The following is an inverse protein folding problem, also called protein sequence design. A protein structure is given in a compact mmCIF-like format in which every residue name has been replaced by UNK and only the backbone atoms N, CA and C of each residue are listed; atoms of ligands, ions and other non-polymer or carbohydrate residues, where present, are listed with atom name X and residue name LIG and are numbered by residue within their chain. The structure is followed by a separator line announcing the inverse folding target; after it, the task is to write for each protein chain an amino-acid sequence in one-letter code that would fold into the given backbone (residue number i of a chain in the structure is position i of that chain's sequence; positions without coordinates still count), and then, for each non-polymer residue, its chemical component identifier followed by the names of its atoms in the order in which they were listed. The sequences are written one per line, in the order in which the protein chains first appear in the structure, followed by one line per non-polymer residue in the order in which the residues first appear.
data_IF_801759822189
#
_entry.id   IF_801759822189
#
_cell.length_a   1.000
_cell.length_b   1.000
_cell.length_c   1.000
_cell.angle_alpha   90.00
_cell.angle_beta   90.00
_cell.angle_gamma   90.00
#
_symmetry.space_group_name_H-M   'P 1'
#
loop_
_entity.id
_entity.type
_entity.pdbx_description
1 polymer ?
#
# COMPACT_ATOMS: atom_id res chain seq x y z
N UNK A 1 10.19 14.31 -1.68
CA UNK A 1 9.54 13.03 -1.32
C UNK A 1 10.76 12.43 -2.70
N UNK A 2 11.13 10.85 -2.82
CA UNK A 2 11.93 10.23 -3.41
C UNK A 2 10.82 9.64 -4.51
N UNK A 3 11.18 9.04 -5.91
CA UNK A 3 10.48 8.76 -6.78
C UNK A 3 11.10 6.83 -6.63
N UNK A 4 11.13 5.90 -6.29
CA UNK A 4 11.44 4.45 -7.08
C UNK A 4 10.65 3.58 -7.40
N UNK A 5 10.37 3.72 -8.71
CA UNK A 5 9.45 3.09 -9.75
C UNK A 5 10.56 2.50 -11.32
N UNK A 6 10.24 1.40 -11.07
CA UNK A 6 10.42 0.76 -12.54
C UNK A 6 10.82 1.35 -13.66
N UNK A 7 10.14 2.68 -13.61
CA UNK A 7 10.31 3.13 -15.22
C UNK A 7 11.25 4.44 -15.16
N UNK A 8 11.63 5.06 -14.17
CA UNK A 8 12.87 5.52 -13.55
C UNK A 8 13.63 6.03 -14.08
N UNK A 9 13.61 4.41 -15.01
CA UNK A 9 15.78 4.39 -15.26
C UNK A 9 16.43 3.96 -14.46
N UNK A 10 17.67 3.33 -14.48
CA UNK A 10 19.13 2.96 -13.42
C UNK A 10 19.36 4.14 -12.69
N UNK A 11 20.00 5.47 -13.60
CA UNK A 11 20.40 6.30 -13.20
C UNK A 11 19.89 7.20 -12.01
N UNK A 12 18.38 7.46 -12.80
CA UNK A 12 17.35 8.30 -11.60
C UNK A 12 17.43 7.46 -10.63
N UNK A 13 16.74 6.13 -10.65
CA UNK A 13 16.29 5.69 -9.60
C UNK A 13 17.62 5.57 -8.55
N UNK A 14 19.06 5.41 -8.61
CA UNK A 14 20.52 5.14 -8.21
C UNK A 14 20.67 6.77 -7.61
N UNK A 15 20.23 7.51 -8.32
CA UNK A 15 20.55 9.34 -7.53
C UNK A 15 19.37 9.12 -6.45
N UNK A 16 18.35 9.01 -6.87
CA UNK A 16 17.74 9.19 -5.90
C UNK A 16 17.68 8.46 -4.44
N UNK A 17 17.96 6.77 -4.54
CA UNK A 17 18.24 6.40 -3.42
C UNK A 17 19.63 6.62 -2.77
N UNK A 18 20.58 7.59 -3.34
CA UNK A 18 21.88 8.11 -2.79
C UNK A 18 20.88 9.21 -1.76
N UNK A 19 19.73 9.67 -2.76
CA UNK A 19 19.37 11.01 -1.70
C UNK A 19 18.69 10.76 -0.31
N UNK A 20 17.96 9.65 -0.80
CA UNK A 20 17.21 8.82 0.45
C UNK A 20 18.48 8.56 1.31
N UNK A 21 19.50 7.95 1.14
CA UNK A 21 20.42 6.91 2.34
C UNK A 21 21.37 8.47 3.14
N UNK A 22 21.16 9.75 1.97
CA UNK A 22 22.22 10.79 2.42
C UNK A 22 21.14 11.71 3.44
N UNK A 23 19.97 11.36 4.02
CA UNK A 23 19.10 11.67 4.88
C UNK A 23 18.54 13.26 4.22
N UNK A 24 18.94 13.59 2.56
CA UNK A 24 18.50 14.78 1.86
C UNK A 24 16.98 14.43 1.85
N UNK A 25 16.16 13.55 1.66
CA UNK A 25 15.17 12.72 1.60
C UNK A 25 14.19 12.04 2.46
N UNK A 26 13.28 12.43 2.96
CA UNK A 26 12.40 11.61 4.48
C UNK A 26 11.51 10.73 3.83
N UNK A 27 11.37 11.09 2.84
CA UNK A 27 9.73 9.72 2.32
C UNK A 27 10.11 9.70 0.52
N UNK A 28 9.72 7.98 1.01
CA UNK A 28 9.76 7.12 -0.58
C UNK A 28 8.50 6.60 -1.15
N UNK A 29 7.79 6.94 -2.21
CA UNK A 29 7.08 6.32 -2.41
C UNK A 29 7.69 5.52 -3.88
N UNK A 30 7.21 4.18 -4.09
CA UNK A 30 7.40 3.58 -5.29
C UNK A 30 6.68 2.00 -5.61
N UNK A 31 7.14 1.30 -5.95
CA UNK A 31 6.67 0.01 -6.14
C UNK A 31 7.89 -1.33 -5.57
N UNK A 32 7.74 -2.35 -5.68
CA UNK A 32 8.28 -3.40 -4.86
C UNK A 32 9.75 -3.03 -4.04
N UNK A 33 10.74 -2.22 -5.21
CA UNK A 33 12.10 -2.39 -4.60
C UNK A 33 12.24 -1.10 -3.78
N UNK A 34 10.80 -0.29 -3.44
CA UNK A 34 10.62 0.65 -2.33
C UNK A 34 10.72 0.35 -0.56
N UNK A 35 10.67 -1.06 -0.20
CA UNK A 35 10.40 -1.72 0.54
C UNK A 35 11.68 -1.65 1.33
N UNK A 36 12.86 -1.38 0.66
CA UNK A 36 14.52 -2.13 1.00
C UNK A 36 14.82 -0.17 1.11
N UNK A 37 14.29 0.83 0.83
CA UNK A 37 14.80 1.82 1.06
C UNK A 37 15.07 2.20 2.27
N UNK A 38 16.34 3.00 2.25
CA UNK A 38 17.27 3.48 3.72
C UNK A 38 16.71 4.72 4.52
N UNK A 39 15.33 4.79 4.40
CA UNK A 39 14.73 6.02 5.28
C UNK A 39 15.53 6.16 6.49
N UNK A 40 15.98 7.22 6.93
CA UNK A 40 16.24 8.06 8.37
C UNK A 40 15.24 8.11 9.24
N UNK A 41 15.40 7.55 10.55
CA UNK A 41 14.23 7.55 11.00
C UNK A 41 13.22 7.36 10.77
N UNK A 42 12.83 6.16 10.37
CA UNK A 42 11.77 5.88 9.42
C UNK A 42 10.80 5.79 11.07
N UNK A 43 9.49 6.48 10.57
CA UNK A 43 8.53 6.50 11.32
C UNK A 43 7.23 5.51 11.31
N UNK A 44 7.32 5.20 9.54
CA UNK A 44 6.12 4.74 9.16
C UNK A 44 6.26 3.48 8.00
N UNK A 45 5.77 2.67 7.74
CA UNK A 45 6.44 2.02 5.78
C UNK A 45 4.39 1.57 5.57
N UNK A 46 3.97 1.72 4.46
CA UNK A 46 2.82 1.12 4.07
C UNK A 46 2.96 0.57 2.75
N UNK A 47 2.22 -0.36 3.15
CA UNK A 47 2.06 -1.14 1.26
C UNK A 47 0.22 -0.75 1.03
N UNK A 48 0.12 -0.72 0.06
CA UNK A 48 -1.07 -0.93 -0.54
C UNK A 48 -1.30 -2.19 -1.01
N UNK A 49 -2.14 -2.84 -1.17
CA UNK A 49 -2.76 -3.76 -1.95
C UNK A 49 -1.53 -5.13 -1.63
N UNK A 50 -1.63 -5.55 -0.61
CA UNK A 50 -0.82 -6.33 -0.17
C UNK A 50 -1.14 -7.83 -0.69
N UNK A 51 -2.19 -8.39 -1.21
CA UNK A 51 -3.02 -9.70 -2.25
C UNK A 51 -1.97 -9.19 -3.61
N UNK A 52 -1.61 -8.00 -4.28
CA UNK A 52 -1.05 -8.13 -5.31
C UNK A 52 0.24 -9.11 -5.69
N UNK A 53 0.27 -9.89 -6.68
CA UNK A 53 1.52 -10.41 -6.66
C UNK A 53 2.62 -9.98 -6.99
N UNK A 54 2.44 -8.70 -7.27
CA UNK A 54 3.83 -7.78 -7.91
C UNK A 54 4.38 -7.37 -6.63
N UNK A 55 4.15 -7.49 -5.55
CA UNK A 55 4.95 -7.74 -4.18
C UNK A 55 5.98 -8.39 -4.00
N UNK A 56 5.71 -9.50 -4.56
CA UNK A 56 6.79 -10.36 -4.41
C UNK A 56 7.79 -10.75 -5.50
N UNK A 57 8.85 -10.53 -4.96
CA UNK A 57 10.21 -10.33 -5.74
C UNK A 57 10.51 -11.90 -6.35
N UNK A 58 11.14 -11.73 -7.64
CA UNK A 58 10.95 -12.97 -8.34
C UNK A 58 13.22 -13.50 -7.97
N UNK A 59 13.24 -12.62 -6.98
CA UNK A 59 14.83 -13.17 -6.68
C UNK A 59 15.24 -13.72 -5.65
N UNK A 60 15.64 -14.66 -5.27
CA UNK A 60 16.17 -14.78 -3.99
C UNK A 60 16.91 -13.86 -3.18
N UNK A 61 16.09 -13.84 -1.86
CA UNK A 61 15.31 -14.86 -1.38
C UNK A 61 14.11 -14.88 -1.03
N UNK A 62 13.30 -14.53 -2.79
CA UNK A 62 12.23 -14.42 -3.24
C UNK A 62 11.10 -13.31 -1.68
N UNK A 63 12.21 -11.95 -1.30
CA UNK A 63 11.10 -11.80 -0.17
C UNK A 63 10.02 -10.91 -0.72
N UNK A 64 8.77 -11.16 -0.28
CA UNK A 64 7.60 -10.26 -0.13
C UNK A 64 7.49 -8.76 0.56
N UNK A 65 6.84 -7.78 -0.80
CA UNK A 65 6.89 -6.47 0.39
C UNK A 65 6.42 -6.35 1.84
N UNK A 66 5.12 -6.89 1.83
CA UNK A 66 4.38 -7.05 3.37
C UNK A 66 5.27 -7.41 4.65
N UNK A 67 6.08 -8.52 4.00
CA UNK A 67 6.84 -9.23 5.08
C UNK A 67 8.29 -8.04 5.58
N UNK A 68 8.84 -8.17 4.45
CA UNK A 68 9.89 -7.01 4.34
C UNK A 68 9.62 -5.73 5.30
N UNK A 69 8.31 -4.92 5.17
CA UNK A 69 7.95 -3.79 5.62
C UNK A 69 7.16 -4.04 7.36
N UNK A 70 6.85 -5.31 7.73
CA UNK A 70 6.38 -5.80 8.91
C UNK A 70 7.78 -6.00 9.95
N UNK A 71 8.87 -6.57 8.97
CA UNK A 71 9.93 -7.00 10.13
C UNK A 71 10.97 -5.37 10.24
N UNK A 72 10.53 -4.49 9.30
CA UNK A 72 10.82 -3.06 9.34
C UNK A 72 10.51 -2.62 10.17
N UNK A 73 9.17 -2.60 10.11
CA UNK A 73 8.48 -2.08 11.63
C UNK A 73 8.50 -2.18 13.07
N UNK A 74 8.77 -3.72 13.51
CA UNK A 74 9.04 -4.46 14.38
C UNK A 74 10.65 -4.23 14.84
N UNK A 75 11.73 -4.45 13.89
CA UNK A 75 13.22 -3.83 14.12
C UNK A 75 13.66 -2.28 14.35
N UNK A 76 12.73 -1.78 13.66
CA UNK A 76 12.76 -0.16 13.62
C UNK A 76 11.81 0.07 14.54
N UNK A 77 10.85 -0.40 15.37
CA UNK A 77 9.89 0.13 16.13
C UNK A 77 9.09 1.40 15.43
N UNK A 78 8.84 1.36 14.25
CA UNK A 78 8.00 2.59 13.16
C UNK A 78 6.33 1.74 12.94
N UNK A 79 5.64 3.01 13.05
CA UNK A 79 4.65 2.57 12.26
C UNK A 79 4.40 1.57 11.23
N UNK A 80 3.49 0.69 10.85
CA UNK A 80 2.97 -0.33 10.04
C UNK A 80 1.57 0.12 9.69
N UNK A 81 1.09 0.25 8.38
CA UNK A 81 0.32 0.37 7.67
C UNK A 81 -0.37 -0.17 6.48
N UNK A 82 -1.18 -1.62 6.22
CA UNK A 82 -1.73 -2.28 5.38
C UNK A 82 -3.27 -1.65 4.71
N UNK A 83 -3.40 -0.93 3.55
CA UNK A 83 -4.52 -0.89 2.94
C UNK A 83 -4.70 -1.55 1.94
N UNK A 84 -5.87 -1.84 1.56
CA UNK A 84 -6.26 -3.04 0.23
C UNK A 84 -8.31 -2.54 0.33
N UNK A 85 -8.48 -2.75 -1.06
CA UNK A 85 -9.97 -2.91 -1.29
C UNK A 85 -10.53 -3.82 -0.87
N UNK A 86 -9.50 -4.92 -0.67
CA UNK A 86 -10.36 -6.61 -0.29
C UNK A 86 -8.96 -7.16 1.37
N UNK A 87 -9.75 -7.70 2.32
CA UNK A 87 -9.17 -7.93 3.32
C UNK A 87 -8.13 -9.53 2.70
N UNK A 88 -6.92 -9.29 2.72
CA UNK A 88 -6.15 -10.80 2.37
C UNK A 88 -6.29 -11.41 3.78
N UNK A 89 -5.78 -12.89 3.66
CA UNK A 89 -5.34 -13.82 4.83
C UNK A 89 -4.66 -13.12 5.79
N UNK A 90 -3.68 -12.85 5.25
CA UNK A 90 -2.46 -12.43 5.99
C UNK A 90 -3.10 -11.19 6.93
N UNK A 91 -3.46 -10.23 5.99
CA UNK A 91 -3.88 -8.94 6.71
C UNK A 91 -4.74 -9.28 7.79
N UNK A 92 -5.86 -9.97 7.61
CA UNK A 92 -6.73 -10.71 9.03
C UNK A 92 -6.33 -11.18 9.76
N UNK A 93 -5.26 -12.11 9.75
CA UNK A 93 -3.60 -12.84 10.79
C UNK A 93 -3.54 -11.42 11.69
N UNK A 94 -2.58 -10.61 10.86
CA UNK A 94 -2.40 -9.62 11.61
C UNK A 94 -2.97 -9.07 12.33
N UNK A 95 -4.60 -9.06 12.07
CA UNK A 95 -6.01 -8.18 13.05
C UNK A 95 -5.72 -8.88 14.17
N UNK A 96 -6.38 -10.89 14.10
CA UNK A 96 -6.75 -11.61 15.01
C UNK A 96 -5.13 -11.69 16.05
N UNK A 97 -4.36 -11.69 15.14
CA UNK A 97 -3.57 -12.07 16.23
C UNK A 97 -3.18 -11.09 17.44
N UNK A 98 -3.46 -9.91 17.34
CA UNK A 98 -3.48 -8.50 17.47
C UNK A 98 -2.28 -7.67 17.61
N UNK A 99 -1.38 -8.12 16.54
CA UNK A 99 -0.17 -7.94 15.98
C UNK A 99 -0.28 -5.96 15.37
N UNK A 100 -1.65 -6.44 14.60
CA UNK A 100 -1.95 -5.11 14.01
C UNK A 100 -3.55 -4.66 14.29
N UNK A 101 -3.80 -3.66 14.79
CA UNK A 101 -5.65 -2.93 14.87
C UNK A 101 -6.04 -2.80 13.61
N UNK A 102 -7.07 -3.18 13.90
CA UNK A 102 -8.18 -2.56 12.17
C UNK A 102 -8.64 -0.84 12.09
N UNK A 103 -8.15 -0.60 11.23
CA UNK A 103 -8.85 0.99 11.16
C UNK A 103 -9.74 1.05 10.18
N UNK A 104 -11.52 0.92 11.00
CA UNK A 104 -12.61 1.16 10.20
C UNK A 104 -13.23 2.48 10.52
N UNK A 105 -14.34 2.98 10.15
CA UNK A 105 -14.91 3.65 10.14
C UNK A 105 -15.87 3.29 10.42
N UNK A 106 -16.68 3.88 11.28
CA UNK A 106 -18.25 3.80 11.43
C UNK A 106 -18.95 3.65 10.62
N UNK A 107 -20.07 3.37 10.90
CA UNK A 107 -21.37 3.33 9.62
C UNK A 107 -21.90 4.20 8.79
N UNK A 108 -21.93 5.32 10.08
CA UNK A 108 -22.35 6.49 9.96
C UNK A 108 -21.33 7.50 8.80
N UNK A 109 -20.16 6.92 9.32
CA UNK A 109 -19.45 7.89 8.29
C UNK A 109 -18.91 7.14 7.36
N UNK A 110 -18.99 5.84 6.73
CA UNK A 110 -19.22 5.02 5.69
C UNK A 110 -20.84 5.78 4.97
N UNK A 111 -21.72 5.29 5.63
CA UNK A 111 -22.64 6.02 4.54
C UNK A 111 -22.80 7.70 4.06
N UNK A 112 -22.24 8.35 4.55
CA UNK A 112 -22.19 9.74 4.43
C UNK A 112 -21.34 10.21 3.30
N UNK A 113 -20.15 9.27 3.09
CA UNK A 113 -18.69 9.11 2.09
C UNK A 113 -18.84 8.32 1.15
N UNK A 114 -19.98 6.83 1.09
CA UNK A 114 -20.01 5.75 0.37
C UNK A 114 -20.89 6.60 -0.77
N UNK A 115 -20.62 6.55 -2.23
CA UNK A 115 -21.30 6.94 -3.29
C UNK A 115 -22.67 6.16 -3.24
N UNK A 116 -24.00 7.12 -3.32
CA UNK A 116 -25.79 6.92 -3.94
C UNK A 116 -25.66 5.61 -5.02
N UNK A 117 -25.82 4.62 -4.43
CA UNK A 117 -26.33 3.25 -5.47
C UNK A 117 -27.75 3.51 -5.30
N UNK A 118 -27.59 3.96 -7.27
CA UNK A 118 -29.20 3.71 -7.60
C UNK A 118 -29.13 2.91 -8.70
N UNK A 119 -30.49 1.98 -8.53
CA UNK A 119 -30.92 1.03 -8.96
C UNK A 119 -31.53 1.49 -10.29
N UNK A 120 -31.56 1.70 -11.38
CA UNK A 120 -32.09 1.91 -12.83
C UNK A 120 -33.60 1.64 -12.65
N UNK A 121 -34.55 2.66 -12.67
CA UNK A 121 -35.71 1.95 -12.95
C UNK A 121 -36.48 1.82 -14.51
N UNK A 122 -37.48 0.98 -14.29
CA UNK A 122 -38.01 0.88 -15.49
C UNK A 122 -37.98 1.98 -16.31
N UNK A 123 -38.39 3.60 -15.97
CA UNK A 123 -38.37 4.61 -16.56
C UNK A 123 -37.02 5.41 -17.07
N UNK A 124 -35.91 4.97 -16.76
CA UNK A 124 -34.49 4.90 -16.85
C UNK A 124 -33.76 4.47 -18.05
N UNK A 125 -34.01 2.83 -17.96
CA UNK A 125 -34.10 1.46 -19.43
C UNK A 125 -34.95 1.95 -20.38
N UNK A 126 -36.18 3.01 -20.33
CA UNK A 126 -36.37 3.29 -21.68
C UNK A 126 -36.14 4.10 -22.15
N UNK A 127 -35.05 4.78 -21.44
CA UNK A 127 -33.99 6.25 -22.31
C UNK A 127 -32.91 5.56 -22.69
N UNK A 128 -32.32 4.32 -22.45
CA UNK A 128 -31.48 3.74 -23.23
C UNK A 128 -31.73 3.37 -24.18
N UNK A 129 -31.57 3.68 -25.45
CA UNK A 129 -31.49 3.77 -27.23
C UNK A 129 -30.84 2.43 -27.56
N UNK A 130 -30.72 1.32 -26.80
CA UNK A 130 -30.56 -0.20 -27.13
C UNK A 130 -31.25 -0.96 -26.75
N UNK A 131 -32.33 -0.49 -26.15
CA UNK A 131 -33.91 -1.99 -25.79
C UNK A 131 -34.69 -1.97 -26.70
#
# INVERSE_FOLDING_TARGET
HALLTADSGPEKRYRQWLAVRRGSVRAVVGTRAAMFAPVRDLGLVVVWDDGDSSHSDTNAPFPHVREVLELRAALGRCGFLLGSTSCTVEAAQLVESGWALPLIADRERLRRAAPLIRTVGDGELARDGAA
#
